data_IF_187607390610
#
_entry.id   IF_187607390610
#
_cell.length_a   1.000
_cell.length_b   1.000
_cell.length_c   1.000
_cell.angle_alpha   90.00
_cell.angle_beta   90.00
_cell.angle_gamma   90.00
#
_symmetry.space_group_name_H-M   'P 1'
#
loop_
_entity.id
_entity.type
_entity.pdbx_description
1 polymer ?
#
# COMPACT_ATOMS: atom_id res chain seq x y z
N UNK A 1 7.09 -4.11 15.16
CA UNK A 1 6.98 -3.44 13.84
C UNK A 1 6.56 -2.24 13.45
N UNK A 2 7.18 -1.17 13.26
CA UNK A 2 6.38 -0.48 12.84
C UNK A 2 5.57 -0.11 11.24
N UNK A 3 4.17 0.09 11.66
CA UNK A 3 2.97 -0.09 10.62
C UNK A 3 3.06 1.23 10.03
N UNK A 4 3.51 1.30 8.98
CA UNK A 4 3.04 3.10 8.23
C UNK A 4 1.80 2.73 7.14
N UNK A 5 0.22 3.53 7.82
CA UNK A 5 -0.52 3.39 6.86
C UNK A 5 -0.51 4.40 5.80
N UNK A 6 -0.90 4.14 4.43
CA UNK A 6 -1.37 5.54 3.44
C UNK A 6 -2.39 5.41 3.20
N UNK A 7 -3.33 6.20 2.77
CA UNK A 7 -4.52 6.26 2.40
C UNK A 7 -3.96 6.07 0.74
N UNK A 8 -4.25 4.87 -0.17
CA UNK A 8 -3.79 4.51 -1.55
C UNK A 8 -5.14 5.18 -2.55
N UNK A 9 -5.34 5.73 -3.56
CA UNK A 9 -5.77 5.39 -4.66
C UNK A 9 -5.94 4.48 -5.54
N UNK A 10 -6.63 3.28 -5.68
CA UNK A 10 -6.08 2.12 -6.73
C UNK A 10 -7.83 2.25 -7.78
N UNK A 11 -6.90 1.85 -8.79
CA UNK A 11 -8.02 1.32 -10.18
C UNK A 11 -8.41 0.13 -10.30
N UNK A 12 -9.66 -0.36 -10.07
CA UNK A 12 -10.19 -1.63 -10.15
C UNK A 12 -10.14 -2.01 -11.78
N UNK A 13 -8.92 -2.95 -12.10
CA UNK A 13 -8.87 -4.07 -13.02
C UNK A 13 -9.79 -4.19 -13.64
N UNK A 14 -11.10 -4.48 -13.82
CA UNK A 14 -12.31 -5.20 -14.08
C UNK A 14 -13.21 -3.47 -14.17
N UNK A 15 -13.97 -2.98 -13.77
CA UNK A 15 -14.23 -2.37 -13.63
C UNK A 15 -14.22 -0.62 -13.39
N UNK A 16 -12.76 -0.41 -13.79
CA UNK A 16 -11.63 1.01 -14.36
C UNK A 16 -11.98 2.02 -12.64
N UNK A 17 -13.18 1.62 -11.89
CA UNK A 17 -13.71 2.80 -10.60
C UNK A 17 -12.30 2.79 -9.31
N UNK A 18 -12.58 4.43 -9.45
CA UNK A 18 -10.78 4.54 -8.31
C UNK A 18 -11.63 4.57 -6.74
N UNK A 19 -11.09 3.59 -5.92
CA UNK A 19 -11.30 3.47 -4.24
C UNK A 19 -9.97 3.98 -3.69
N UNK A 20 -10.87 4.57 -2.66
CA UNK A 20 -8.81 4.94 -1.49
C UNK A 20 -9.04 3.27 -0.63
N UNK A 21 -8.04 2.67 -0.59
CA UNK A 21 -7.67 1.63 0.24
C UNK A 21 -6.37 2.37 1.30
N UNK A 22 -6.63 1.63 2.53
CA UNK A 22 -5.47 2.05 4.00
C UNK A 22 -4.21 0.66 3.58
N UNK A 23 -3.40 1.47 3.23
CA UNK A 23 -2.30 -0.09 2.24
C UNK A 23 -0.86 0.30 4.03
N UNK A 24 -0.53 -0.54 4.48
CA UNK A 24 0.74 -0.78 5.28
C UNK A 24 2.00 -0.91 4.33
N UNK A 25 2.66 0.38 4.48
CA UNK A 25 3.66 0.65 3.63
C UNK A 25 4.96 0.47 4.14
N UNK A 26 4.79 -0.49 5.35
CA UNK A 26 6.11 -0.93 5.84
C UNK A 26 6.33 -2.56 6.02
N UNK A 27 5.13 -2.80 5.90
CA UNK A 27 4.74 -4.18 6.41
C UNK A 27 4.63 -5.50 5.09
N UNK A 28 3.88 -6.14 5.19
CA UNK A 28 3.49 -7.36 4.15
C UNK A 28 3.86 -6.51 2.29
N UNK A 29 4.20 -6.98 1.60
CA UNK A 29 4.30 -6.10 0.53
C UNK A 29 3.22 -7.21 -0.59
N UNK A 30 2.68 -7.69 -0.49
CA UNK A 30 1.76 -8.77 -1.14
C UNK A 30 0.11 -8.82 -0.40
N UNK A 31 -0.89 -7.99 -1.55
CA UNK A 31 -1.89 -7.40 -0.83
C UNK A 31 -3.12 -7.85 -1.64
N UNK A 32 -4.11 -9.13 -1.35
CA UNK A 32 -5.19 -9.41 -1.99
C UNK A 32 -6.61 -9.42 -1.64
N UNK A 33 -7.58 -8.66 -2.30
CA UNK A 33 -8.54 -7.68 -1.87
C UNK A 33 -9.49 -7.65 -2.87
N UNK A 34 -10.84 -7.21 -2.86
CA UNK A 34 -11.93 -7.26 -3.27
C UNK A 34 -12.14 -5.63 -4.12
N UNK A 35 -12.43 -5.36 -5.00
CA UNK A 35 -13.50 -4.47 -5.25
C UNK A 35 -14.62 -4.19 -5.31
N UNK A 36 -14.43 -2.84 -4.34
CA UNK A 36 -16.32 -2.40 -3.57
C UNK A 36 -17.24 -2.62 -4.05
N UNK A 37 -16.56 -2.21 -5.52
CA UNK A 37 -17.75 -1.71 -6.92
C UNK A 37 -18.51 -2.72 -7.73
N UNK A 38 -17.24 -3.64 -8.10
CA UNK A 38 -17.62 -4.60 -8.96
C UNK A 38 -17.43 -6.17 -8.54
N UNK A 39 -17.26 -6.04 -6.96
CA UNK A 39 -16.69 -7.73 -6.51
C UNK A 39 -15.41 -8.28 -6.88
N UNK A 40 -14.90 -7.53 -7.83
CA UNK A 40 -13.85 -8.46 -8.50
C UNK A 40 -12.58 -8.65 -7.76
N UNK A 41 -11.98 -9.84 -7.56
CA UNK A 41 -10.76 -9.96 -6.48
C UNK A 41 -9.65 -9.44 -7.14
N UNK A 42 -8.01 -8.80 -6.70
CA UNK A 42 -6.82 -8.05 -7.20
C UNK A 42 -6.33 -8.17 -6.07
N UNK A 43 -5.06 -8.71 -6.88
CA UNK A 43 -4.14 -8.58 -6.03
C UNK A 43 -2.53 -7.20 -6.65
N UNK A 44 -2.24 -7.03 -5.46
CA UNK A 44 -1.36 -5.77 -5.50
C UNK A 44 0.35 -6.72 -5.26
N UNK A 45 1.26 -6.34 -5.54
CA UNK A 45 2.17 -6.51 -5.23
C UNK A 45 3.37 -5.06 -5.21
N UNK A 46 3.50 -5.23 -4.07
CA UNK A 46 4.21 -3.24 -3.71
C UNK A 46 5.80 -3.80 -3.60
N UNK A 47 6.03 -4.69 -3.23
CA UNK A 47 7.81 -5.01 -3.64
C UNK A 47 8.07 -4.44 -5.25
N UNK A 48 7.09 -4.25 -6.35
CA UNK A 48 7.79 -3.44 -7.60
C UNK A 48 8.28 -2.58 -7.04
N UNK A 49 7.63 -1.53 -6.12
CA UNK A 49 8.03 -0.29 -6.07
C UNK A 49 9.55 -0.27 -5.05
N UNK A 50 9.66 1.08 -5.94
CA UNK A 50 11.77 1.49 -5.07
C UNK A 50 10.87 1.71 -3.39
N UNK A 51 11.89 1.58 -2.54
CA UNK A 51 11.85 1.87 -1.15
C UNK A 51 12.63 2.70 -0.82
N UNK A 52 12.14 3.72 0.27
CA UNK A 52 12.71 4.93 1.18
C UNK A 52 12.55 4.71 2.35
N UNK A 53 14.12 5.08 2.89
CA UNK A 53 13.75 5.71 4.00
C UNK A 53 13.71 7.15 4.91
N UNK A 54 12.55 6.81 5.68
CA UNK A 54 11.41 7.31 5.96
C UNK A 54 11.62 7.94 7.76
N UNK A 55 12.34 9.03 8.19
CA UNK A 55 12.34 9.38 9.73
C UNK A 55 10.86 9.70 10.07
N UNK A 56 10.75 8.78 11.20
CA UNK A 56 9.39 9.05 11.97
C UNK A 56 10.01 9.63 13.06
N UNK A 57 9.56 10.84 13.45
CA UNK A 57 9.46 11.76 14.99
C UNK A 57 8.20 11.47 15.84
N UNK A 58 8.44 10.86 16.68
CA UNK A 58 7.08 10.66 17.62
C UNK A 58 7.34 11.72 18.78
N UNK A 59 6.37 12.77 18.81
CA UNK A 59 5.94 13.37 19.99
C UNK A 59 5.84 13.42 21.37
N UNK A 60 6.02 12.33 21.54
CA UNK A 60 6.27 11.33 23.11
C UNK A 60 7.04 11.03 23.59
N UNK A 61 8.18 11.49 23.87
CA UNK A 61 9.02 10.88 25.12
C UNK A 61 10.18 10.27 24.50
N UNK A 62 10.34 9.95 23.44
CA UNK A 62 11.84 9.22 22.47
C UNK A 62 12.85 10.23 21.77
N UNK A 63 13.55 10.74 22.25
CA UNK A 63 14.33 11.83 21.57
C UNK A 63 14.89 10.84 20.06
N UNK A 64 14.85 10.06 20.24
CA UNK A 64 15.64 9.60 18.59
C UNK A 64 14.50 9.09 17.52
N UNK A 65 14.83 10.04 16.42
CA UNK A 65 14.42 9.32 15.33
C UNK A 65 14.51 7.97 15.15
N UNK A 66 12.88 7.53 14.78
CA UNK A 66 13.31 5.99 14.20
C UNK A 66 13.24 5.93 12.55
N UNK A 67 14.41 5.75 11.83
CA UNK A 67 14.04 5.09 10.92
C UNK A 67 13.57 3.80 10.16
N UNK A 68 12.65 3.79 9.30
CA UNK A 68 11.42 2.95 8.40
C UNK A 68 11.86 3.31 7.12
N UNK A 69 12.05 2.09 6.63
CA UNK A 69 11.91 1.73 5.16
C UNK A 69 10.63 1.88 4.91
N UNK A 70 9.80 2.21 3.33
CA UNK A 70 8.52 2.18 3.35
C UNK A 70 8.47 2.27 1.54
N UNK A 71 7.35 1.50 1.19
CA UNK A 71 7.47 1.44 -0.40
C UNK A 71 6.71 2.62 -1.02
N UNK A 72 7.70 3.34 -2.03
CA UNK A 72 7.20 4.44 -2.58
C UNK A 72 5.47 4.38 -3.79
N UNK A 73 4.97 4.99 -3.90
CA UNK A 73 3.42 4.50 -4.32
C UNK A 73 3.66 5.48 -5.07
N UNK A 74 2.96 4.97 -6.42
CA UNK A 74 2.54 5.93 -7.63
C UNK A 74 1.17 6.34 -6.78
N UNK A 75 0.80 7.63 -7.74
CA UNK A 75 -0.58 8.25 -7.31
C UNK A 75 -1.48 7.29 -7.48
N UNK A 76 -2.04 6.64 -8.62
CA UNK A 76 -2.73 5.29 -8.27
C UNK A 76 -2.37 4.30 -8.50
N UNK A 77 -2.61 3.13 -7.62
CA UNK A 77 -2.30 1.87 -8.23
C UNK A 77 -2.73 1.48 -8.73
N UNK A 78 -2.79 0.75 -10.79
CA UNK A 78 -3.54 -0.12 -11.23
C UNK A 78 -3.52 -1.22 -10.77
N UNK A 79 -4.65 -2.46 -10.36
CA UNK A 79 -5.16 -3.73 -10.19
C UNK A 79 -4.37 -4.12 -11.25
N UNK A 80 -3.90 -5.39 -10.78
CA UNK A 80 -4.02 -6.62 -12.13
C UNK A 80 -5.34 -7.79 -11.84
N UNK A 81 -5.31 -8.38 -12.44
CA UNK A 81 -6.02 -9.46 -12.48
C UNK A 81 -5.48 -10.73 -11.67
N UNK A 82 -5.99 -11.11 -10.23
CA UNK A 82 -5.58 -12.13 -9.15
C UNK A 82 -4.71 -13.28 -10.66
N UNK A 83 -3.43 -13.23 -10.74
CA UNK A 83 -2.99 -14.59 -11.38
C UNK A 83 -3.80 -16.09 -11.06
N UNK A 84 -4.53 -16.75 -11.31
CA UNK A 84 -5.16 -17.85 -10.92
C UNK A 84 -3.34 -18.86 -11.02
N UNK A 85 -3.08 -18.82 -9.52
CA UNK A 85 -2.09 -20.38 -8.49
C UNK A 85 -3.16 -21.23 -8.78
#
# INVERSE_FOLDING_TARGET
MTEQYVRQPIRCWKCKKVFTLLIDTAGNPELSRTCPYCGASFHINLAQYPTTVTTVVRNIGDPQPQEITVFVLPEIIETEQPDNL
#
